data_IF_119029256886
#
_entry.id   IF_119029256886
#
_cell.length_a   1.000
_cell.length_b   1.000
_cell.length_c   1.000
_cell.angle_alpha   90.00
_cell.angle_beta   90.00
_cell.angle_gamma   90.00
#
_symmetry.space_group_name_H-M   'P 1'
#
loop_
_entity.id
_entity.type
_entity.pdbx_description
1 polymer ?
#
# COMPACT_ATOMS: atom_id res chain seq x y z
N UNK A 1 43.30 -7.86 -30.49
CA UNK A 1 42.81 -6.99 -31.19
C UNK A 1 43.56 -5.77 -30.30
N UNK A 2 43.96 -4.95 -30.50
CA UNK A 2 43.91 -4.06 -29.54
C UNK A 2 43.16 -2.90 -29.78
N UNK A 3 42.30 -3.13 -27.84
CA UNK A 3 41.52 -2.32 -27.98
C UNK A 3 41.98 -0.92 -27.62
N UNK A 4 42.15 0.19 -28.38
CA UNK A 4 42.79 1.71 -28.01
C UNK A 4 41.74 2.22 -26.77
N UNK A 5 40.64 2.19 -26.77
CA UNK A 5 40.14 2.61 -25.95
C UNK A 5 38.94 2.29 -25.45
N UNK A 6 38.67 2.59 -23.95
CA UNK A 6 37.79 2.40 -22.85
C UNK A 6 36.72 3.38 -22.41
N UNK A 7 35.24 3.04 -22.49
CA UNK A 7 34.42 3.62 -22.05
C UNK A 7 33.36 3.73 -20.92
N UNK A 8 33.45 4.32 -19.92
CA UNK A 8 33.11 4.45 -18.86
C UNK A 8 31.89 5.10 -18.10
N UNK A 9 30.95 4.70 -17.67
CA UNK A 9 30.13 5.58 -16.98
C UNK A 9 30.49 6.79 -16.33
N UNK A 10 30.38 8.29 -16.44
CA UNK A 10 30.87 9.39 -15.94
C UNK A 10 31.18 9.20 -14.64
N UNK A 11 30.53 8.80 -13.60
CA UNK A 11 30.70 8.64 -12.23
C UNK A 11 32.07 7.32 -11.89
N UNK A 12 32.19 6.52 -12.91
CA UNK A 12 33.33 5.38 -13.15
C UNK A 12 34.27 6.14 -13.55
N UNK A 13 34.50 6.41 -14.43
CA UNK A 13 35.33 7.58 -15.02
C UNK A 13 35.96 9.00 -14.43
N UNK A 14 35.48 9.57 -13.48
CA UNK A 14 35.70 10.14 -12.03
C UNK A 14 36.64 9.35 -11.21
N UNK A 15 36.00 8.26 -11.11
CA UNK A 15 37.09 7.33 -9.71
C UNK A 15 38.14 6.30 -10.55
N UNK A 16 38.30 6.92 -11.87
CA UNK A 16 39.15 5.47 -12.66
C UNK A 16 40.97 6.11 -11.88
N UNK A 17 41.24 6.91 -12.18
CA UNK A 17 42.73 7.31 -11.68
C UNK A 17 42.79 6.95 -10.28
N UNK A 18 41.78 6.59 -9.27
CA UNK A 18 41.88 6.23 -7.75
C UNK A 18 42.48 4.35 -8.16
N UNK A 19 41.77 3.79 -9.20
CA UNK A 19 42.24 2.15 -9.71
C UNK A 19 43.76 2.42 -10.40
N UNK A 20 44.02 3.49 -11.17
CA UNK A 20 45.48 3.81 -11.30
C UNK A 20 46.36 3.40 -9.90
N UNK A 21 46.03 4.02 -9.02
CA UNK A 21 46.80 4.55 -8.17
C UNK A 21 46.88 3.32 -7.17
N UNK A 22 45.39 3.15 -6.80
CA UNK A 22 45.82 1.20 -6.63
C UNK A 22 46.30 0.33 -6.95
N UNK A 23 46.78 0.09 -8.22
CA UNK A 23 47.41 -0.83 -8.83
C UNK A 23 48.89 -0.41 -8.99
N UNK A 24 49.80 1.11 -8.84
CA UNK A 24 51.26 1.54 -8.81
C UNK A 24 51.16 1.60 -7.72
N UNK A 25 50.46 2.22 -6.20
CA UNK A 25 51.41 2.74 -5.04
C UNK A 25 50.99 1.84 -4.20
N UNK A 26 50.07 0.94 -4.14
CA UNK A 26 50.08 -0.07 -3.01
C UNK A 26 49.63 0.45 -1.75
N UNK A 27 48.67 1.87 -1.83
CA UNK A 27 48.57 2.54 -0.82
C UNK A 27 47.33 1.97 -0.56
N UNK A 28 46.54 2.07 0.43
CA UNK A 28 45.24 2.23 1.13
C UNK A 28 44.51 3.01 0.37
N UNK A 29 43.58 2.69 -0.51
CA UNK A 29 42.54 3.73 -0.90
C UNK A 29 41.35 4.46 0.00
N UNK A 30 41.46 5.38 0.39
CA UNK A 30 40.24 6.23 0.72
C UNK A 30 38.60 5.88 -0.22
N UNK A 31 38.00 5.14 0.69
CA UNK A 31 36.36 4.13 0.12
C UNK A 31 35.53 5.79 1.05
N UNK A 32 34.62 6.00 0.65
CA UNK A 32 33.57 6.54 0.95
C UNK A 32 31.96 6.47 0.24
N UNK A 33 30.93 7.13 0.86
CA UNK A 33 29.73 6.90 0.26
C UNK A 33 29.36 7.28 -1.39
N UNK A 34 30.69 8.25 -1.64
CA UNK A 34 30.21 9.13 -2.90
C UNK A 34 30.52 7.74 -4.09
N UNK A 35 32.35 7.42 -3.70
CA UNK A 35 33.04 6.78 -4.63
C UNK A 35 32.91 5.17 -4.48
N UNK A 36 32.13 4.19 -3.39
CA UNK A 36 32.18 3.10 -3.36
C UNK A 36 31.40 2.65 -4.31
N UNK A 37 30.27 2.90 -4.87
CA UNK A 37 29.86 2.11 -5.88
C UNK A 37 30.59 2.20 -7.24
N UNK A 38 30.83 3.39 -7.64
CA UNK A 38 31.50 3.76 -8.40
C UNK A 38 32.96 3.06 -9.14
N UNK A 39 33.70 2.88 -7.67
CA UNK A 39 34.39 1.90 -7.43
C UNK A 39 34.50 0.54 -7.47
N UNK A 40 33.17 -0.25 -6.62
CA UNK A 40 32.40 -1.52 -6.78
C UNK A 40 32.60 -1.58 -8.50
N UNK A 41 32.01 -0.83 -9.47
CA UNK A 41 31.54 -1.39 -10.57
C UNK A 41 32.73 -1.01 -11.46
N UNK A 42 34.03 -0.46 -11.77
CA UNK A 42 34.88 -0.38 -11.94
C UNK A 42 35.70 -1.92 -11.56
N UNK A 43 36.16 -2.07 -10.72
CA UNK A 43 36.58 -3.23 -10.22
C UNK A 43 36.16 -4.76 -10.51
N UNK A 44 34.41 -4.49 -10.77
CA UNK A 44 34.56 -6.03 -11.23
C UNK A 44 34.48 -6.01 -12.40
N UNK A 45 34.06 -4.71 -13.06
CA UNK A 45 34.49 -4.50 -15.01
C UNK A 45 36.04 -4.83 -15.27
N UNK A 46 37.13 -4.62 -14.38
CA UNK A 46 38.46 -4.53 -14.92
C UNK A 46 38.89 -5.90 -14.07
N UNK A 47 38.19 -6.82 -13.35
CA UNK A 47 38.20 -8.21 -12.70
C UNK A 47 39.29 -7.95 -11.35
N UNK A 48 39.27 -6.84 -11.42
CA UNK A 48 40.48 -6.09 -9.81
C UNK A 48 39.47 -7.26 -8.19
N UNK A 49 39.70 -8.40 -7.95
CA UNK A 49 38.89 -8.73 -6.94
C UNK A 49 39.34 -8.55 -5.54
N UNK A 50 40.48 -8.14 -5.61
CA UNK A 50 40.73 -7.72 -4.34
C UNK A 50 40.20 -6.42 -3.62
N UNK A 51 40.10 -5.71 -5.31
CA UNK A 51 39.32 -3.99 -4.73
C UNK A 51 38.44 -4.34 -4.35
N UNK A 52 37.19 -5.30 -5.54
CA UNK A 52 36.09 -5.49 -5.28
C UNK A 52 35.89 -5.93 -3.81
N UNK A 53 36.29 -7.00 -2.87
CA UNK A 53 36.14 -7.44 -1.93
C UNK A 53 36.41 -6.43 -0.98
N UNK A 54 37.31 -4.88 -0.53
CA UNK A 54 37.60 -4.05 -0.11
C UNK A 54 36.27 -2.92 -0.33
N UNK A 55 36.22 -2.88 -1.16
CA UNK A 55 34.57 -2.22 -1.40
C UNK A 55 33.61 -2.40 -1.05
N UNK A 56 33.30 -3.23 -1.21
CA UNK A 56 32.14 -4.79 -0.25
C UNK A 56 32.24 -4.49 1.16
N UNK A 57 33.57 -4.89 1.70
CA UNK A 57 33.29 -5.32 2.81
C UNK A 57 32.94 -3.51 3.28
N UNK A 58 33.65 -2.30 2.66
CA UNK A 58 33.49 -1.20 2.96
C UNK A 58 31.73 -0.94 3.41
N UNK A 59 31.20 -0.96 2.22
CA UNK A 59 29.99 -0.64 1.62
C UNK A 59 29.22 -1.34 2.76
N UNK A 60 29.09 -2.67 3.11
CA UNK A 60 28.85 -3.60 4.22
C UNK A 60 28.56 -3.12 5.21
N UNK A 61 29.32 -2.22 6.04
CA UNK A 61 29.69 -1.28 6.96
C UNK A 61 29.21 0.24 6.78
N UNK A 62 29.08 0.74 5.36
CA UNK A 62 28.60 1.98 6.11
C UNK A 62 27.21 2.18 5.25
N UNK A 63 26.73 1.19 4.77
CA UNK A 63 25.54 1.12 4.20
C UNK A 63 24.47 1.06 5.35
N UNK A 64 23.78 2.27 6.21
CA UNK A 64 23.13 3.10 7.19
C UNK A 64 21.68 3.75 6.32
N UNK A 65 20.61 3.62 7.34
CA UNK A 65 19.45 4.75 6.24
C UNK A 65 19.82 5.84 6.03
N UNK A 66 21.24 6.47 6.36
CA UNK A 66 21.70 7.74 6.43
C UNK A 66 22.63 8.06 4.95
N UNK A 67 22.91 7.07 4.06
CA UNK A 67 23.94 6.81 3.38
C UNK A 67 23.69 5.94 2.11
N UNK A 68 21.92 5.33 2.97
CA UNK A 68 21.64 4.06 1.76
C UNK A 68 20.80 5.10 0.33
N UNK A 69 20.51 6.05 0.63
CA UNK A 69 19.68 7.00 -0.80
C UNK A 69 20.87 7.55 -1.37
N UNK A 70 22.02 7.85 -0.83
CA UNK A 70 23.19 8.36 -1.65
C UNK A 70 23.74 7.24 -2.34
N UNK A 71 23.58 5.93 -2.20
CA UNK A 71 23.67 4.80 -2.27
C UNK A 71 22.94 4.35 -3.80
N UNK A 72 21.65 4.31 -3.84
CA UNK A 72 20.77 4.51 -4.81
C UNK A 72 21.12 4.96 -5.60
N UNK A 73 21.09 6.81 -5.59
CA UNK A 73 21.58 7.65 -6.46
C UNK A 73 22.91 7.50 -7.39
N UNK A 74 23.68 7.01 -6.92
CA UNK A 74 25.07 6.69 -6.97
C UNK A 74 25.37 5.33 -7.85
N UNK A 75 24.47 4.38 -7.73
CA UNK A 75 24.11 3.11 -8.21
C UNK A 75 23.61 3.13 -9.30
N UNK A 76 22.41 3.68 -9.40
CA UNK A 76 21.84 3.81 -10.38
C UNK A 76 22.64 4.44 -11.67
N UNK A 77 23.84 5.37 -11.06
CA UNK A 77 24.54 6.25 -12.47
C UNK A 77 25.07 5.58 -13.05
N UNK A 78 26.01 4.12 -12.35
CA UNK A 78 26.28 3.30 -12.83
C UNK A 78 26.15 1.76 -13.35
N UNK A 79 24.61 1.79 -13.29
CA UNK A 79 23.68 0.91 -13.63
C UNK A 79 24.29 -0.37 -12.47
N UNK A 80 24.16 -0.43 -11.58
CA UNK A 80 24.28 -1.21 -10.72
C UNK A 80 22.72 -1.93 -9.86
N UNK A 81 22.44 -2.56 -10.24
CA UNK A 81 20.95 -2.69 -10.16
C UNK A 81 21.15 -3.61 -8.92
N UNK A 82 22.09 -4.54 -8.51
CA UNK A 82 22.02 -5.70 -7.08
C UNK A 82 22.35 -4.45 -5.91
N UNK A 83 23.20 -3.40 -6.08
CA UNK A 83 23.44 -2.47 -5.43
C UNK A 83 21.90 -1.07 -4.98
N UNK A 84 21.47 -1.14 -6.24
CA UNK A 84 20.07 -0.65 -6.28
C UNK A 84 19.12 -1.59 -4.94
N UNK A 85 19.18 -2.40 -5.21
CA UNK A 85 17.90 -3.59 -4.65
C UNK A 85 18.74 -3.61 -2.86
N UNK A 86 19.40 -3.80 -2.89
CA UNK A 86 20.19 -4.03 -1.27
C UNK A 86 20.08 -2.30 -1.23
N UNK A 87 20.05 -1.24 -1.14
CA UNK A 87 20.19 -0.02 -0.72
C UNK A 87 18.77 0.05 -0.53
N UNK A 88 17.80 0.01 -1.45
CA UNK A 88 16.48 0.44 -1.43
C UNK A 88 15.66 -0.69 -0.11
N UNK A 89 16.19 -1.79 -0.16
CA UNK A 89 15.47 -2.77 0.98
C UNK A 89 15.76 -2.29 2.26
N UNK A 90 17.23 -1.55 3.06
CA UNK A 90 17.40 -0.59 3.73
C UNK A 90 16.50 0.56 3.59
N UNK A 91 16.56 1.35 3.03
CA UNK A 91 15.79 2.30 2.97
C UNK A 91 14.34 1.91 3.34
N UNK A 92 14.26 0.77 2.49
CA UNK A 92 11.77 0.29 3.27
C UNK A 92 11.93 0.16 4.77
N UNK A 93 12.94 -0.55 5.02
CA UNK A 93 13.12 -1.03 6.56
C UNK A 93 12.90 0.10 7.64
N UNK A 94 13.54 1.24 6.88
CA UNK A 94 13.12 2.65 8.20
C UNK A 94 12.98 3.87 7.36
N UNK A 95 12.16 3.99 6.18
CA UNK A 95 11.56 4.72 5.69
C UNK A 95 11.12 5.56 6.34
N UNK A 96 10.07 5.52 7.53
CA UNK A 96 9.38 6.46 8.45
C UNK A 96 10.59 6.96 9.03
N UNK A 97 11.66 6.48 9.06
CA UNK A 97 12.86 7.68 9.80
C UNK A 97 14.00 8.43 8.96
N UNK A 98 13.68 8.13 7.79
CA UNK A 98 14.22 8.95 6.40
C UNK A 98 14.24 10.12 6.35
N UNK A 99 15.44 11.22 5.91
CA UNK A 99 14.97 12.52 5.95
C UNK A 99 14.56 13.25 4.76
N UNK A 100 13.44 13.98 4.86
CA UNK A 100 12.97 14.34 3.37
C UNK A 100 13.77 15.09 2.61
N UNK A 101 14.82 15.33 2.79
CA UNK A 101 16.37 16.19 1.77
C UNK A 101 16.98 14.79 1.26
N UNK A 102 16.72 13.60 1.94
CA UNK A 102 17.16 12.88 0.90
C UNK A 102 16.18 11.88 0.00
N UNK A 103 15.44 12.16 0.68
CA UNK A 103 14.01 11.16 -0.47
C UNK A 103 13.65 11.97 -1.51
N UNK A 104 13.64 13.07 -1.64
CA UNK A 104 13.05 14.20 -2.57
C UNK A 104 14.42 14.15 -3.43
N UNK A 105 15.62 13.54 -3.20
CA UNK A 105 16.64 13.69 -4.60
C UNK A 105 16.61 12.04 -5.06
N UNK A 106 15.28 11.19 -4.46
CA UNK A 106 15.47 10.04 -5.54
C UNK A 106 14.39 10.30 -6.16
N UNK A 107 14.18 9.60 -7.51
CA UNK A 107 13.00 8.93 -8.63
C UNK A 107 12.03 8.92 -7.79
N UNK A 108 10.94 9.42 -8.46
CA UNK A 108 9.94 8.33 -8.44
C UNK A 108 9.80 7.20 -8.43
N UNK A 109 9.94 6.90 -9.31
CA UNK A 109 9.79 5.11 -9.97
C UNK A 109 10.38 3.82 -8.80
N UNK A 110 12.12 5.01 -8.37
CA UNK A 110 12.90 4.36 -6.88
C UNK A 110 12.78 4.19 -5.65
N UNK A 111 11.41 5.47 -5.63
CA UNK A 111 10.83 5.80 -4.04
C UNK A 111 9.36 4.65 -4.02
N UNK A 112 8.68 4.41 -5.86
CA UNK A 112 7.88 3.78 -5.71
C UNK A 112 8.61 2.02 -5.38
N UNK A 113 9.49 1.91 -5.81
CA UNK A 113 9.75 0.17 -5.38
C UNK A 113 10.97 0.39 -4.00
N UNK A 114 10.79 0.91 -3.63
CA UNK A 114 11.69 1.27 -1.83
C UNK A 114 9.65 1.09 -0.83
N UNK A 115 9.28 1.62 -1.22
CA UNK A 115 7.32 1.52 -1.15
C UNK A 115 6.91 0.40 -0.98
N UNK A 116 7.17 -0.46 -2.07
CA UNK A 116 6.49 -1.86 -2.91
C UNK A 116 7.33 -2.73 -2.32
N UNK A 117 8.66 -2.67 -1.22
CA UNK A 117 9.05 -3.68 -0.69
C UNK A 117 8.56 -4.32 0.12
N UNK A 118 8.67 -5.44 0.57
CA UNK A 118 8.37 -6.33 1.26
C UNK A 118 8.49 -6.10 2.48
N UNK A 119 9.71 -5.61 2.69
CA UNK A 119 10.41 -5.17 3.87
C UNK A 119 10.15 -3.76 4.42
N UNK A 120 8.85 -3.23 4.09
CA UNK A 120 8.51 -1.72 4.40
C UNK A 120 7.97 -1.98 5.94
N UNK A 121 8.36 -1.37 6.52
CA UNK A 121 8.18 -1.13 8.03
C UNK A 121 7.76 0.31 8.45
N UNK A 122 6.70 0.74 8.35
CA UNK A 122 5.98 2.10 8.30
C UNK A 122 4.25 2.08 8.64
N UNK A 123 3.84 2.22 9.36
CA UNK A 123 2.18 2.49 9.83
C UNK A 123 1.73 3.08 8.51
N UNK A 124 0.62 3.01 8.04
CA UNK A 124 0.21 3.44 6.72
C UNK A 124 -0.44 5.13 6.89
N UNK A 125 -0.77 5.00 7.70
CA UNK A 125 -1.28 6.92 8.21
C UNK A 125 0.53 7.57 8.25
N UNK A 126 1.30 7.26 8.84
CA UNK A 126 2.87 7.86 9.02
C UNK A 126 3.36 7.49 7.25
N UNK A 127 2.85 6.50 6.21
CA UNK A 127 3.55 6.48 4.78
C UNK A 127 2.23 7.40 4.18
N UNK A 128 1.49 7.83 4.68
CA UNK A 128 1.24 8.84 3.72
C UNK A 128 1.09 10.16 3.79
N UNK A 129 1.51 10.56 5.03
CA UNK A 129 2.09 11.53 5.09
C UNK A 129 3.33 12.11 4.45
N UNK A 130 4.04 11.05 4.74
CA UNK A 130 5.37 10.96 4.38
C UNK A 130 5.16 11.09 2.46
N UNK A 131 3.79 10.18 1.91
CA UNK A 131 4.22 10.27 0.54
C UNK A 131 3.47 11.77 -0.12
N UNK A 132 2.27 12.17 0.67
CA UNK A 132 2.05 13.29 0.50
C UNK A 132 3.29 14.94 1.02
N UNK A 133 4.27 14.74 1.47
CA UNK A 133 5.43 15.40 1.18
C UNK A 133 6.05 15.37 0.46
N UNK A 134 6.63 14.39 0.06
CA UNK A 134 7.38 13.93 -1.14
C UNK A 134 6.65 14.34 -2.49
N UNK A 135 5.29 13.91 -2.52
CA UNK A 135 4.10 14.46 -4.14
C UNK A 135 3.94 16.06 -4.10
N UNK A 136 4.39 17.08 -2.73
CA UNK A 136 4.33 18.63 -2.97
C UNK A 136 5.31 18.63 -3.77
N UNK A 137 6.96 17.99 -3.52
CA UNK A 137 7.93 19.12 -3.41
C UNK A 137 8.07 18.37 -5.10
N UNK A 138 7.92 17.13 -5.80
CA UNK A 138 7.74 16.53 -6.93
C UNK A 138 6.36 16.15 -7.74
N UNK A 139 5.32 17.31 -7.80
CA UNK A 139 4.69 17.69 -8.35
C UNK A 139 4.25 17.65 -9.61
N UNK A 140 5.24 18.27 -10.15
CA UNK A 140 5.50 18.57 -11.90
C UNK A 140 6.18 16.99 -12.49
N UNK A 141 6.55 16.16 -11.47
CA UNK A 141 6.90 14.68 -11.94
C UNK A 141 5.96 13.54 -11.94
N UNK A 142 4.68 13.84 -11.27
CA UNK A 142 3.53 12.90 -10.56
C UNK A 142 2.72 12.49 -12.06
N UNK A 143 3.13 11.22 -12.63
CA UNK A 143 2.23 10.77 -13.38
C UNK A 143 1.03 10.27 -12.72
N UNK A 144 -0.44 9.88 -13.62
CA UNK A 144 -1.36 9.33 -12.71
C UNK A 144 -1.01 8.13 -12.80
N UNK A 145 -0.05 7.11 -13.32
CA UNK A 145 0.34 5.76 -12.82
C UNK A 145 1.10 5.74 -11.84
N UNK A 146 2.11 6.68 -11.68
CA UNK A 146 2.81 6.94 -10.30
C UNK A 146 1.71 7.31 -9.35
N UNK A 147 0.93 7.97 -9.41
CA UNK A 147 0.10 8.47 -8.22
C UNK A 147 -0.92 7.19 -7.79
N UNK A 148 -1.41 6.46 -8.92
CA UNK A 148 -2.33 5.54 -8.75
C UNK A 148 -0.75 4.30 -7.68
N UNK A 149 0.07 3.97 -8.21
CA UNK A 149 0.98 3.17 -7.38
C UNK A 149 1.08 3.41 -6.36
N UNK A 150 1.51 4.96 -5.91
CA UNK A 150 1.67 5.54 -4.31
C UNK A 150 0.64 5.54 -3.86
N UNK A 151 -0.55 5.12 -3.97
CA UNK A 151 -1.91 5.88 -3.18
C UNK A 151 -2.76 4.46 -3.28
N UNK A 152 -2.24 3.05 -4.16
CA UNK A 152 -2.81 1.91 -3.79
C UNK A 152 -3.07 1.63 -2.56
N UNK A 153 -4.66 0.79 -2.47
CA UNK A 153 -5.00 0.57 -1.09
C UNK A 153 -4.16 -0.81 -0.33
N UNK A 154 -3.35 -1.22 -1.23
CA UNK A 154 -2.22 -2.67 -0.56
C UNK A 154 -1.21 -1.63 0.37
N UNK A 155 -1.11 -0.29 -0.21
CA UNK A 155 0.42 -0.22 -0.14
C UNK A 155 0.08 0.59 1.14
N UNK A 156 -1.01 1.92 0.82
CA UNK A 156 -1.61 2.76 1.74
C UNK A 156 -2.99 2.90 2.11
N UNK A 157 -3.19 1.81 2.90
CA UNK A 157 -4.30 1.31 3.76
C UNK A 157 -5.43 2.53 4.39
N UNK A 158 -4.74 3.09 5.33
CA UNK A 158 -5.44 4.15 5.75
C UNK A 158 -4.46 5.67 5.53
N UNK A 159 -5.45 6.73 5.76
CA UNK A 159 -4.78 7.95 4.86
C UNK A 159 -4.85 8.83 6.46
N UNK A 160 -3.58 9.28 6.88
CA UNK A 160 -3.57 10.44 7.74
C UNK A 160 -4.46 11.40 7.73
N UNK A 161 -5.61 11.99 8.77
CA UNK A 161 -6.39 12.94 8.80
C UNK A 161 -6.10 14.40 7.70
N UNK A 162 -5.16 14.59 8.58
CA UNK A 162 -4.03 16.21 8.16
C UNK A 162 -3.71 15.96 6.56
N UNK A 163 -3.77 14.68 5.85
CA UNK A 163 -3.19 14.37 4.54
C UNK A 163 -4.69 14.25 3.62
N UNK A 164 -5.89 13.91 4.16
CA UNK A 164 -7.32 13.59 3.46
C UNK A 164 -7.67 14.33 2.54
N UNK A 165 -7.46 15.48 3.29
CA UNK A 165 -7.69 16.77 1.89
C UNK A 165 -6.34 17.01 0.58
N UNK A 166 -5.62 16.77 1.74
CA UNK A 166 -4.57 17.14 -0.07
C UNK A 166 -4.83 16.26 -0.75
N UNK A 167 -5.30 14.72 -0.27
CA UNK A 167 -4.78 13.81 -1.48
C UNK A 167 -6.17 14.08 -2.12
N UNK A 168 -7.54 14.25 -1.80
CA UNK A 168 -8.53 14.65 -1.94
C UNK A 168 -7.98 16.02 -3.30
N UNK A 169 -7.63 17.16 -2.79
CA UNK A 169 -7.47 17.97 -4.06
C UNK A 169 -6.42 17.45 -5.41
N UNK A 170 -5.58 16.50 -4.74
CA UNK A 170 -4.53 16.11 -6.00
C UNK A 170 -5.64 15.21 -6.91
N UNK A 171 -6.54 14.59 -6.22
CA UNK A 171 -6.72 13.25 -7.06
C UNK A 171 -7.34 13.99 -8.08
N UNK A 172 -8.11 15.17 -7.53
CA UNK A 172 -8.93 16.33 -8.85
C UNK A 172 -7.79 15.84 -10.21
N UNK A 173 -6.71 16.46 -9.98
CA UNK A 173 -6.05 16.40 -11.31
C UNK A 173 -5.83 14.79 -11.65
N UNK A 174 -5.98 13.86 -11.46
CA UNK A 174 -5.95 12.74 -11.72
C UNK A 174 -7.49 11.93 -11.91
N UNK A 175 -8.73 11.86 -12.15
CA UNK A 175 -9.74 11.22 -11.25
C UNK A 175 -10.42 9.91 -11.77
N UNK A 176 -9.41 9.36 -12.62
CA UNK A 176 -9.07 7.43 -12.95
C UNK A 176 -9.18 7.23 -11.66
N UNK A 177 -7.46 7.96 -10.77
CA UNK A 177 -7.10 7.13 -10.05
C UNK A 177 -8.35 7.65 -8.70
N UNK A 178 -8.17 8.74 -8.50
CA UNK A 178 -8.97 8.92 -7.24
C UNK A 178 -10.89 8.11 -7.41
N UNK A 179 -11.38 7.59 -8.46
CA UNK A 179 -12.71 6.79 -8.03
C UNK A 179 -12.14 5.32 -7.95
N UNK A 180 -11.27 4.90 -8.99
CA UNK A 180 -10.82 3.31 -8.70
C UNK A 180 -10.77 2.87 -7.68
N UNK A 181 -11.69 1.69 -7.62
CA UNK A 181 -11.64 1.14 -6.84
C UNK A 181 -12.80 1.07 -5.70
N UNK A 182 -14.04 1.67 -6.17
CA UNK A 182 -15.29 2.18 -5.69
C UNK A 182 -14.86 2.13 -4.05
N UNK A 183 -15.44 1.52 -3.21
CA UNK A 183 -15.13 1.74 -1.37
C UNK A 183 -14.18 1.73 -1.52
N UNK A 184 -12.81 0.83 -1.89
CA UNK A 184 -11.54 1.13 -1.82
C UNK A 184 -10.95 1.87 -2.66
N UNK A 185 -11.83 2.84 -2.94
CA UNK A 185 -11.02 4.26 -3.78
C UNK A 185 -10.08 5.07 -3.10
N UNK A 186 -9.48 5.73 -3.28
CA UNK A 186 -8.76 7.05 -2.46
C UNK A 186 -9.41 7.97 -2.16
N UNK A 187 -10.16 8.68 -2.95
CA UNK A 187 -11.39 9.34 -2.10
C UNK A 187 -12.59 8.74 -1.16
N UNK A 188 -12.99 7.34 -1.38
CA UNK A 188 -13.61 7.23 -0.06
C UNK A 188 -12.32 6.94 1.22
N UNK A 189 -11.43 6.73 0.96
CA UNK A 189 -10.74 6.46 2.30
C UNK A 189 -10.42 8.01 2.40
N UNK A 190 -9.80 8.37 1.69
CA UNK A 190 -10.02 9.98 2.57
C UNK A 190 -11.16 10.85 3.35
N UNK A 191 -12.21 10.50 2.47
CA UNK A 191 -13.21 10.50 3.23
C UNK A 191 -13.39 10.06 4.45
N UNK A 192 -13.65 8.84 4.75
CA UNK A 192 -13.44 8.19 6.01
C UNK A 192 -12.23 8.45 7.03
N UNK A 193 -11.16 9.09 6.38
CA UNK A 193 -9.79 9.53 7.01
C UNK A 193 -10.27 10.57 7.89
N UNK A 194 -10.79 11.86 6.89
CA UNK A 194 -11.86 13.28 7.26
C UNK A 194 -12.92 12.84 8.27
N UNK A 195 -13.75 12.44 8.08
CA UNK A 195 -15.22 11.51 9.08
C UNK A 195 -14.34 11.34 10.35
N UNK A 196 -13.11 10.32 10.69
CA UNK A 196 -13.01 9.44 11.39
C UNK A 196 -12.04 11.30 12.52
N UNK A 197 -11.79 12.17 11.78
CA UNK A 197 -10.98 13.51 12.58
C UNK A 197 -12.12 14.62 12.41
N UNK A 198 -13.54 14.27 12.57
CA UNK A 198 -14.54 15.09 12.06
C UNK A 198 -14.51 16.39 13.10
N UNK A 199 -13.59 16.30 14.64
CA UNK A 199 -13.20 17.59 15.23
C UNK A 199 -12.77 18.40 14.81
N UNK A 200 -11.50 18.23 13.73
CA UNK A 200 -10.55 19.50 13.21
C UNK A 200 -11.40 19.91 12.24
N UNK A 201 -12.25 19.76 11.66
CA UNK A 201 -12.75 19.99 10.77
C UNK A 201 -13.69 21.03 11.39
N UNK A 202 -14.56 20.71 12.16
CA UNK A 202 -15.07 21.35 13.09
C UNK A 202 -14.76 22.37 13.92
N UNK A 203 -13.54 22.48 14.32
CA UNK A 203 -12.50 23.96 14.97
C UNK A 203 -12.52 25.04 14.39
N UNK A 204 -12.35 24.17 12.42
CA UNK A 204 -12.14 26.13 11.09
C UNK A 204 -13.35 26.38 11.03
N UNK A 205 -14.62 25.29 11.32
CA UNK A 205 -15.77 26.33 11.22
C UNK A 205 -16.32 27.20 11.90
N UNK A 206 -15.98 26.63 13.78
CA UNK A 206 -16.51 27.23 14.03
C UNK A 206 -16.08 28.68 14.74
N UNK A 207 -16.90 29.98 14.69
CA UNK A 207 -16.53 31.10 14.45
C UNK A 207 -15.16 31.62 15.59
N UNK A 208 -14.15 31.94 15.71
CA UNK A 208 -12.70 32.21 16.06
C UNK A 208 -13.47 33.03 17.37
N UNK A 209 -13.31 32.60 18.50
CA UNK A 209 -13.42 33.43 19.45
C UNK A 209 -12.44 34.29 19.19
N UNK A 210 -12.56 35.31 19.59
CA UNK A 210 -11.33 36.55 20.27
C UNK A 210 -10.34 36.01 20.45
N UNK A 211 -9.35 36.10 20.20
CA UNK A 211 -7.98 35.16 20.61
C UNK A 211 -7.98 36.27 22.41
N UNK A 212 -7.99 35.53 23.41
CA UNK A 212 -7.00 35.90 24.66
C UNK A 212 -5.90 35.83 24.29
N UNK A 213 -5.26 37.73 24.47
CA UNK A 213 -3.26 37.39 24.31
C UNK A 213 -2.43 36.58 25.33
N UNK A 214 -2.73 35.28 24.10
CA UNK A 214 -1.33 34.65 25.04
C UNK A 214 0.59 35.04 24.79
N UNK A 215 1.23 35.08 25.31
CA UNK A 215 2.35 35.41 25.34
C UNK A 215 3.14 34.33 24.12
N UNK A 216 3.54 35.48 23.37
CA UNK A 216 4.68 34.93 22.11
C UNK A 216 5.87 34.33 22.83
N UNK A 217 5.81 32.72 22.62
CA UNK A 217 7.10 32.08 22.32
C UNK A 217 7.13 31.31 21.02
N UNK A 218 8.26 31.40 21.11
CA UNK A 218 9.32 31.15 19.86
C UNK A 218 8.79 30.25 18.95
N UNK A 219 9.16 30.48 17.72
CA UNK A 219 8.42 29.56 16.44
C UNK A 219 9.39 28.33 16.30
N UNK A 220 8.23 27.76 16.00
CA UNK A 220 8.26 26.21 15.12
C UNK A 220 7.42 26.75 14.13
N UNK A 221 7.91 25.98 12.84
CA UNK A 221 7.14 26.59 11.51
C UNK A 221 5.90 25.14 12.19
N UNK A 222 4.93 25.65 12.49
CA UNK A 222 3.53 24.94 12.65
C UNK A 222 3.13 25.18 10.79
N UNK A 223 2.89 23.70 10.91
CA UNK A 223 1.49 23.70 9.44
C UNK A 223 0.56 24.48 9.90
N UNK A 224 0.58 25.88 9.44
CA UNK A 224 -0.65 26.63 10.19
C UNK A 224 -2.17 25.93 9.76
N UNK A 225 -3.01 25.61 10.39
CA UNK A 225 -4.53 25.16 10.12
C UNK A 225 -5.12 26.04 9.21
N UNK A 226 -4.97 27.04 8.86
CA UNK A 226 -5.18 27.93 8.07
C UNK A 226 -5.03 27.21 6.05
N UNK A 227 -3.77 26.17 6.41
CA UNK A 227 -3.79 25.64 4.94
C UNK A 227 -4.75 24.70 4.83
N UNK A 228 -4.94 23.91 5.68
CA UNK A 228 -5.90 22.86 5.63
C UNK A 228 -7.66 23.59 5.10
N UNK A 229 -8.03 24.89 6.19
CA UNK A 229 -9.00 25.22 5.73
C UNK A 229 -9.23 25.56 4.40
N UNK A 230 -7.79 26.49 3.89
CA UNK A 230 -8.12 26.83 2.42
C UNK A 230 -8.12 25.85 1.61
N UNK A 231 -7.37 24.90 1.64
CA UNK A 231 -7.22 23.39 0.70
C UNK A 231 -8.97 23.10 1.12
N UNK A 232 -9.69 22.46 1.41
CA UNK A 232 -10.81 22.52 1.79
C UNK A 232 -11.87 22.85 1.19
N UNK A 233 -11.83 24.53 1.29
CA UNK A 233 -12.93 25.52 0.12
C UNK A 233 -12.45 25.69 -0.91
N UNK A 234 -11.11 24.78 -1.31
CA UNK A 234 -10.93 24.52 -3.03
C UNK A 234 -11.38 23.52 -3.17
N UNK A 235 -11.94 22.42 -2.75
CA UNK A 235 -12.39 21.18 -3.05
C UNK A 235 -14.23 22.07 -3.77
N UNK A 236 -14.13 21.04 -4.93
CA UNK A 236 -15.80 21.19 -5.40
C UNK A 236 -16.75 21.04 -4.80
N UNK A 237 -17.56 21.47 -4.56
CA UNK A 237 -18.82 21.64 -3.78
C UNK A 237 -19.28 20.26 -3.51
N UNK A 238 -19.43 19.46 -4.66
CA UNK A 238 -19.92 18.02 -3.92
C UNK A 238 -18.95 17.09 -3.34
N UNK A 239 -17.59 17.22 -3.33
CA UNK A 239 -16.64 17.01 -2.77
C UNK A 239 -16.81 17.26 -1.26
N UNK A 240 -17.26 18.54 -1.15
CA UNK A 240 -17.25 19.12 0.37
C UNK A 240 -18.37 18.80 1.10
N UNK A 241 -19.54 18.62 0.35
CA UNK A 241 -20.59 18.31 1.07
C UNK A 241 -20.71 16.37 1.30
N UNK A 242 -19.66 15.95 0.57
CA UNK A 242 -19.81 14.41 0.91
C UNK A 242 -18.81 14.20 2.36
N UNK A 243 -17.35 14.86 2.44
CA UNK A 243 -16.67 15.29 3.71
C UNK A 243 -17.66 15.18 4.94
N UNK A 244 -18.48 16.92 4.59
CA UNK A 244 -19.01 17.06 5.78
C UNK A 244 -19.84 16.16 6.36
N UNK A 245 -20.81 15.54 5.66
CA UNK A 245 -21.72 14.71 5.47
C UNK A 245 -21.54 13.29 6.29
N UNK A 246 -20.14 13.07 6.03
CA UNK A 246 -19.24 11.83 6.54
C UNK A 246 -18.99 11.77 7.88
N UNK A 247 -18.32 13.28 8.28
CA UNK A 247 -18.11 14.06 9.10
C UNK A 247 -19.28 13.81 10.29
N UNK A 248 -20.08 14.44 10.03
CA UNK A 248 -21.29 14.47 10.49
C UNK A 248 -22.32 12.85 10.66
N UNK A 249 -21.93 12.42 10.52
CA UNK A 249 -22.02 11.04 10.47
C UNK A 249 -21.72 9.98 11.87
N UNK A 250 -19.99 10.41 11.66
CA UNK A 250 -19.51 10.08 12.28
C UNK A 250 -19.55 10.83 13.83
N UNK A 251 -19.68 12.33 13.68
CA UNK A 251 -19.75 12.78 15.10
C UNK A 251 -21.29 12.42 15.33
N UNK A 252 -22.10 11.76 15.01
CA UNK A 252 -23.54 12.11 15.59
C UNK A 252 -23.48 10.32 16.19
N UNK A 253 -22.57 9.23 15.34
CA UNK A 253 -22.43 7.99 16.17
C UNK A 253 -21.34 8.19 17.50
N UNK A 254 -20.28 9.27 17.48
CA UNK A 254 -19.47 9.43 18.71
C UNK A 254 -20.85 9.93 19.37
N UNK A 255 -21.67 10.65 19.53
CA UNK A 255 -22.24 11.16 20.53
C UNK A 255 -23.16 10.36 20.83
N UNK A 256 -23.70 9.75 20.06
CA UNK A 256 -24.62 8.45 20.30
C UNK A 256 -24.11 7.27 21.32
N UNK A 257 -22.85 7.16 21.15
CA UNK A 257 -21.92 5.91 21.91
C UNK A 257 -21.68 6.64 23.45
N UNK A 258 -21.45 8.19 23.55
CA UNK A 258 -20.51 8.52 24.48
C UNK A 258 -22.01 8.76 26.04
N UNK A 259 -23.11 8.04 25.40
CA UNK A 259 -23.70 8.47 26.28
C UNK A 259 -24.42 6.84 27.22
N UNK A 260 -23.13 5.43 26.63
CA UNK A 260 -23.42 4.35 27.45
C UNK A 260 -21.89 4.47 27.93
N UNK A 261 -21.75 4.31 29.13
CA UNK A 261 -20.72 4.52 30.18
C UNK A 261 -19.46 3.84 29.51
N UNK A 262 -18.25 4.47 29.86
CA UNK A 262 -16.95 3.80 29.63
C UNK A 262 -16.82 2.87 29.16
N UNK A 263 -16.54 1.98 28.38
CA UNK A 263 -16.18 0.40 28.09
C UNK A 263 -14.98 1.19 27.03
N UNK A 264 -14.06 0.96 27.52
CA UNK A 264 -12.73 0.66 26.33
C UNK A 264 -13.15 0.76 25.37
N UNK A 265 -13.22 1.27 24.53
CA UNK A 265 -12.91 1.22 22.94
C UNK A 265 -11.56 0.48 22.36
N UNK A 266 -11.79 -0.48 22.26
CA UNK A 266 -11.32 -1.80 21.65
C UNK A 266 -11.15 -0.87 20.12
N UNK A 267 -10.17 -0.20 19.46
CA UNK A 267 -9.71 0.00 18.40
C UNK A 267 -9.81 -1.11 17.46
N UNK A 268 -10.71 -0.84 16.27
CA UNK A 268 -10.98 -1.65 15.29
C UNK A 268 -9.47 -2.33 14.87
N UNK A 269 -8.80 -1.86 15.18
CA UNK A 269 -6.95 -1.51 15.01
C UNK A 269 -6.55 -3.22 15.35
N UNK A 270 -6.92 -3.67 16.06
CA UNK A 270 -6.71 -5.62 16.44
C UNK A 270 -6.62 -6.34 15.89
N UNK A 271 -8.08 -5.67 15.07
CA UNK A 271 -8.73 -7.53 13.95
C UNK A 271 -7.97 -7.38 12.34
N UNK A 272 -6.99 -5.94 12.04
CA UNK A 272 -7.45 -5.97 10.45
C UNK A 272 -5.67 -6.59 9.87
N UNK A 273 -5.20 -6.95 11.42
CA UNK A 273 -3.52 -7.69 10.65
C UNK A 273 -4.27 -9.60 10.43
N UNK A 274 -5.77 -9.87 10.69
CA UNK A 274 -5.80 -11.09 10.61
C UNK A 274 -7.01 -11.20 9.46
N UNK A 275 -6.45 -10.29 8.71
CA UNK A 275 -7.62 -10.13 7.41
C UNK A 275 -7.30 -10.97 6.27
N UNK A 276 -7.02 -12.35 6.19
CA UNK A 276 -6.60 -13.51 5.37
C UNK A 276 -7.90 -14.07 4.18
N UNK A 277 -9.17 -13.97 5.38
CA UNK A 277 -10.20 -14.42 4.71
C UNK A 277 -11.53 -14.04 5.57
N UNK A 278 -12.05 -12.30 5.48
CA UNK A 278 -13.01 -12.07 6.08
C UNK A 278 -14.32 -12.16 4.79
N UNK A 279 -15.63 -12.06 5.39
CA UNK A 279 -16.81 -12.35 4.66
C UNK A 279 -17.94 -10.55 5.10
N UNK A 280 -18.14 -9.82 4.10
CA UNK A 280 -18.59 -9.24 4.77
C UNK A 280 -20.17 -9.29 4.00
N UNK A 281 -20.92 -9.42 5.04
CA UNK A 281 -22.82 -9.50 4.78
C UNK A 281 -23.09 -7.70 4.74
N UNK A 282 -23.72 -7.38 3.16
CA UNK A 282 -23.91 -6.58 2.45
C UNK A 282 -25.64 -6.30 2.55
N UNK A 283 -26.20 -5.72 2.85
CA UNK A 283 -27.59 -5.32 2.87
C UNK A 283 -28.17 -3.59 2.11
N UNK A 284 -27.92 -3.55 1.21
CA UNK A 284 -27.94 -2.25 0.27
C UNK A 284 -29.36 -1.82 0.35
N UNK A 285 -29.62 -0.56 1.25
CA UNK A 285 -30.86 -0.13 1.36
C UNK A 285 -31.85 -0.23 0.09
N UNK A 286 -31.54 -0.44 -1.39
CA UNK A 286 -32.28 -0.33 -2.52
C UNK A 286 -32.21 -1.82 -3.03
N UNK A 287 -31.68 -2.36 -2.71
CA UNK A 287 -31.33 -3.94 -3.46
C UNK A 287 -32.74 -4.82 -2.73
N UNK A 288 -33.42 -5.32 -4.01
CA UNK A 288 -34.72 -6.77 -2.97
C UNK A 288 -33.78 -7.68 -2.64
N UNK A 289 -32.41 -8.20 -3.24
CA UNK A 289 -32.28 -9.19 -2.81
C UNK A 289 -30.91 -9.30 -1.71
N UNK A 290 -30.94 -9.53 -0.95
CA UNK A 290 -28.98 -9.36 -0.19
C UNK A 290 -28.07 -9.86 -1.03
N UNK A 291 -27.21 -9.29 -0.79
CA UNK A 291 -25.90 -9.26 -1.03
C UNK A 291 -24.66 -9.50 -0.20
N UNK A 292 -23.49 -10.43 -0.33
CA UNK A 292 -22.47 -10.68 0.17
C UNK A 292 -21.32 -9.99 -0.39
N UNK A 293 -20.66 -9.96 0.45
CA UNK A 293 -19.15 -8.86 -0.47
C UNK A 293 -17.91 -10.00 -0.02
N UNK A 294 -17.38 -10.70 -0.90
CA UNK A 294 -15.86 -11.58 -0.82
C UNK A 294 -14.66 -10.60 -0.91
N UNK A 295 -13.73 -10.59 0.24
CA UNK A 295 -12.55 -10.48 -0.31
C UNK A 295 -11.59 -11.38 0.17
N UNK A 296 -10.00 -11.07 0.42
CA UNK A 296 -8.40 -11.61 0.61
C UNK A 296 -9.08 -12.92 0.09
N UNK A 297 -9.97 -13.42 -0.45
CA UNK A 297 -9.66 -15.34 -0.25
C UNK A 297 -8.93 -15.67 -1.12
N UNK A 298 -7.51 -15.06 -1.77
CA UNK A 298 -6.19 -15.93 -2.34
C UNK A 298 -6.58 -16.20 -3.71
N UNK A 299 -7.96 -16.03 -4.05
CA UNK A 299 -8.71 -16.76 -5.04
C UNK A 299 -8.88 -15.43 -5.91
N UNK A 300 -8.28 -14.62 -6.99
CA UNK A 300 -8.75 -13.58 -7.31
C UNK A 300 -10.54 -13.64 -7.77
N UNK A 301 -10.86 -14.65 -9.28
CA UNK A 301 -12.26 -14.60 -9.43
C UNK A 301 -13.42 -14.92 -8.63
N UNK A 302 -12.66 -14.93 -6.90
CA UNK A 302 -14.00 -15.51 -5.64
C UNK A 302 -13.84 -14.23 -5.12
N UNK A 303 -13.35 -12.82 -5.58
CA UNK A 303 -13.31 -11.84 -4.74
C UNK A 303 -14.54 -10.81 -5.44
N UNK A 304 -15.55 -10.39 -4.96
CA UNK A 304 -16.74 -9.64 -5.04
C UNK A 304 -17.84 -10.11 -4.46
N UNK A 305 -19.06 -9.34 -5.29
CA UNK A 305 -20.56 -8.98 -4.70
C UNK A 305 -20.97 -10.64 -5.24
N UNK A 306 -21.67 -11.39 -4.31
CA UNK A 306 -22.68 -12.07 -4.79
C UNK A 306 -23.86 -12.18 -4.14
N UNK A 307 -25.01 -12.49 -5.18
CA UNK A 307 -26.30 -12.28 -5.15
C UNK A 307 -26.96 -13.25 -4.75
N UNK A 308 -27.73 -13.08 -3.59
CA UNK A 308 -28.93 -13.99 -3.13
C UNK A 308 -29.90 -14.48 -3.81
N UNK A 309 -29.76 -15.40 -4.04
CA UNK A 309 -30.41 -16.31 -5.53
C UNK A 309 -32.01 -17.87 -4.88
N UNK A 310 -31.73 -17.58 -3.51
CA UNK A 310 -32.78 -18.08 -2.41
C UNK A 310 -31.66 -19.38 -1.48
N UNK A 311 -32.95 -19.46 -0.46
CA UNK A 311 -32.52 -20.53 0.42
C UNK A 311 -31.13 -20.35 1.07
N UNK A 312 -30.78 -19.21 1.59
CA UNK A 312 -29.11 -18.44 2.02
C UNK A 312 -28.27 -19.48 0.91
N UNK A 313 -28.04 -19.23 -0.27
CA UNK A 313 -27.28 -19.89 -1.21
C UNK A 313 -27.15 -18.26 -1.96
N UNK A 314 -25.81 -17.83 -2.32
CA UNK A 314 -25.44 -16.37 -3.00
C UNK A 314 -24.48 -17.08 -4.08
N UNK A 315 -24.41 -16.54 -5.17
CA UNK A 315 -24.14 -16.82 -6.40
C UNK A 315 -23.22 -15.34 -7.21
N UNK A 316 -22.35 -15.75 -7.92
CA UNK A 316 -21.53 -15.13 -8.30
C UNK A 316 -20.89 -15.41 -9.50
N UNK A 317 -21.07 -15.08 -11.41
CA UNK A 317 -20.12 -15.30 -12.15
C UNK A 317 -18.91 -15.00 -12.39
N UNK A 318 -17.92 -15.96 -12.88
CA UNK A 318 -16.46 -15.40 -12.82
C UNK A 318 -15.76 -16.22 -13.82
N UNK A 319 -14.43 -16.05 -14.45
CA UNK A 319 -13.94 -16.69 -14.96
C UNK A 319 -12.32 -17.21 -14.19
N UNK A 320 -12.49 -18.44 -14.52
CA UNK A 320 -11.75 -19.40 -13.76
C UNK A 320 -10.55 -20.10 -14.57
N UNK A 321 -9.52 -20.06 -14.72
CA UNK A 321 -8.45 -21.13 -15.71
C UNK A 321 -8.98 -21.14 -16.80
N UNK A 322 -9.59 -19.89 -17.51
CA UNK A 322 -10.04 -19.79 -19.08
C UNK A 322 -11.48 -20.14 -19.33
N UNK A 323 -12.31 -20.68 -18.17
CA UNK A 323 -13.54 -21.51 -18.11
C UNK A 323 -14.16 -20.63 -17.43
N UNK A 324 -15.58 -20.33 -18.04
CA UNK A 324 -16.87 -20.08 -17.13
C UNK A 324 -17.07 -20.55 -16.04
N UNK A 325 -17.32 -20.01 -14.78
CA UNK A 325 -17.65 -20.63 -13.56
C UNK A 325 -18.43 -19.70 -13.05
N UNK A 326 -19.80 -20.19 -12.09
CA UNK A 326 -20.42 -20.10 -10.97
C UNK A 326 -20.05 -20.44 -9.91
N UNK A 327 -19.79 -19.38 -8.82
CA UNK A 327 -19.05 -19.63 -7.69
C UNK A 327 -20.82 -19.70 -6.99
N UNK A 328 -20.92 -20.48 -5.72
CA UNK A 328 -21.72 -20.47 -4.99
C UNK A 328 -21.73 -20.26 -3.61
N UNK A 329 -21.87 -19.48 -3.18
CA UNK A 329 -21.54 -19.52 -1.41
C UNK A 329 -22.62 -19.73 -0.70
N UNK A 330 -22.83 -20.89 0.40
CA UNK A 330 -24.31 -21.37 0.94
C UNK A 330 -23.43 -21.03 2.03
N UNK A 331 -24.97 -20.33 2.72
CA UNK A 331 -24.84 -19.97 4.31
C UNK A 331 -25.42 -21.36 5.34
N UNK A 332 -24.26 -21.86 6.01
CA UNK A 332 -24.74 -23.09 6.86
C UNK A 332 -25.95 -21.94 8.21
N UNK A 333 -27.11 -22.62 8.91
CA UNK A 333 -27.85 -22.34 9.27
C UNK A 333 -27.48 -22.69 11.28
N UNK A 334 -26.12 -23.18 11.09
CA UNK A 334 -25.65 -23.94 12.65
C UNK A 334 -24.14 -22.91 12.77
N UNK A 335 -23.77 -22.12 12.86
CA UNK A 335 -22.42 -21.25 12.67
C UNK A 335 -22.11 -20.39 12.03
N UNK A 336 -22.94 -19.52 11.10
CA UNK A 336 -22.33 -18.73 10.35
C UNK A 336 -21.18 -18.53 9.69
N UNK A 337 -20.95 -20.03 9.52
CA UNK A 337 -20.25 -20.75 8.56
C UNK A 337 -20.62 -20.68 7.16
N UNK A 338 -19.52 -20.11 6.26
CA UNK A 338 -19.81 -20.60 4.33
C UNK A 338 -19.29 -21.43 3.59
N UNK A 339 -19.98 -22.24 3.30
CA UNK A 339 -19.20 -23.00 2.33
C UNK A 339 -19.66 -22.64 0.62
N UNK A 340 -18.12 -22.89 -0.43
CA UNK A 340 -17.97 -22.51 -1.51
C UNK A 340 -18.34 -23.66 -2.20
N UNK A 341 -18.75 -23.67 -3.06
CA UNK A 341 -19.20 -24.44 -3.86
C UNK A 341 -18.66 -23.60 -5.50
N UNK A 342 -18.11 -24.28 -6.64
CA UNK A 342 -17.85 -23.75 -7.74
C UNK A 342 -18.40 -24.56 -8.99
N UNK A 343 -19.59 -24.01 -10.02
CA UNK A 343 -20.20 -24.70 -10.90
C UNK A 343 -19.54 -24.57 -12.03
N UNK A 344 -19.54 -25.27 -13.08
CA UNK A 344 -19.27 -25.15 -14.68
C UNK A 344 -20.37 -24.43 -15.33
N UNK A 345 -19.97 -23.17 -15.61
CA UNK A 345 -20.44 -22.39 -16.73
C UNK A 345 -21.30 -23.38 -17.93
N UNK A 346 -21.82 -23.76 -18.05
CA UNK A 346 -22.30 -25.12 -19.04
C UNK A 346 -23.18 -24.09 -20.16
N UNK A 347 -23.11 -23.68 -21.00
CA UNK A 347 -23.94 -23.25 -22.00
C UNK A 347 -25.05 -23.39 -21.67
N UNK A 348 -26.28 -22.55 -21.82
CA UNK A 348 -27.83 -22.74 -21.52
C UNK A 348 -28.38 -24.47 -21.22
N UNK A 349 -29.11 -24.66 -20.59
CA UNK A 349 -30.06 -26.11 -20.70
C UNK A 349 -28.78 -27.36 -20.02
N UNK A 350 -28.17 -27.62 -19.90
CA UNK A 350 -27.37 -28.41 -19.02
C UNK A 350 -27.26 -28.40 -17.45
N UNK A 351 -27.55 -29.35 -16.88
CA UNK A 351 -27.48 -29.54 -15.34
C UNK A 351 -26.50 -28.98 -14.54
N UNK A 352 -25.88 -28.53 -13.89
CA UNK A 352 -25.08 -27.55 -13.18
C UNK A 352 -24.32 -29.15 -12.47
N UNK A 353 -22.88 -29.08 -13.57
CA UNK A 353 -22.28 -30.00 -12.11
C UNK A 353 -21.57 -29.52 -11.18
N UNK A 354 -21.68 -30.01 -9.85
CA UNK A 354 -20.83 -28.99 -8.90
C UNK A 354 -19.25 -29.67 -9.53
N UNK A 355 -18.40 -28.47 -9.38
CA UNK A 355 -16.93 -29.34 -9.48
C UNK A 355 -15.82 -29.13 -8.43
N UNK A 356 -16.57 -28.77 -7.26
CA UNK A 356 -16.06 -28.65 -5.85
C UNK A 356 -17.15 -27.98 -5.19
N UNK A 357 -16.86 -28.73 -3.91
CA UNK A 357 -17.44 -28.29 -1.94
C UNK A 357 -16.47 -28.43 -0.77
N UNK A 358 -16.36 -27.43 -0.76
CA UNK A 358 -15.68 -27.58 0.92
C UNK A 358 -16.40 -28.66 1.61
N UNK A 359 -15.54 -28.91 2.57
CA UNK A 359 -15.82 -30.06 3.41
C UNK A 359 -16.68 -29.76 4.25
N UNK A 360 -17.47 -29.70 4.98
CA UNK A 360 -18.42 -29.29 6.77
C UNK A 360 -18.01 -29.83 7.41
N UNK A 361 -16.77 -29.41 8.50
CA UNK A 361 -15.97 -28.94 9.32
C UNK A 361 -17.12 -30.21 10.30
N UNK A 362 -16.62 -31.47 10.79
CA UNK A 362 -17.22 -32.20 11.71
C UNK A 362 -16.80 -31.64 12.80
N UNK A 363 -17.25 -32.00 14.12
CA UNK A 363 -16.73 -31.12 15.61
C UNK A 363 -15.79 -31.52 16.17
N UNK A 364 -15.16 -31.47 15.71
CA UNK A 364 -13.46 -31.59 15.67
C UNK A 364 -12.53 -30.34 15.73
N UNK A 365 -11.90 -29.64 16.35
CA UNK A 365 -11.04 -28.73 16.39
C UNK A 365 -9.89 -28.83 15.53
N UNK A 366 -10.56 -29.28 14.57
CA UNK A 366 -8.84 -29.81 13.96
C UNK A 366 -9.51 -29.11 12.31
N UNK A 367 -8.57 -28.50 11.64
CA UNK A 367 -8.78 -28.18 9.96
C UNK A 367 -8.55 -29.79 9.33
N UNK A 368 -9.66 -29.92 8.45
CA UNK A 368 -10.21 -31.48 7.87
C UNK A 368 -8.86 -31.76 7.23
N UNK A 369 -7.41 -32.33 7.16
CA UNK A 369 -6.74 -32.73 6.31
C UNK A 369 -6.87 -33.79 5.18
N UNK A 370 -8.51 -33.61 4.99
CA UNK A 370 -8.96 -34.50 3.90
C UNK A 370 -9.59 -33.55 2.55
N UNK A 371 -8.78 -34.27 1.82
CA UNK A 371 -8.71 -33.97 0.16
C UNK A 371 -9.82 -33.64 -0.46
N UNK A 372 -9.70 -32.48 -1.31
CA UNK A 372 -10.80 -32.54 -2.53
C UNK A 372 -11.36 -33.67 -2.95
N UNK A 373 -12.75 -33.91 -3.49
CA UNK A 373 -12.74 -35.17 -4.40
C UNK A 373 -12.51 -34.34 -5.64
N UNK A 374 -11.50 -34.76 -6.65
CA UNK A 374 -11.61 -34.48 -8.14
C UNK A 374 -12.55 -35.26 -8.79
N UNK A 375 -13.60 -34.08 -9.33
CA UNK A 375 -14.43 -34.57 -11.09
C UNK A 375 -13.59 -34.11 -11.61
N UNK A 376 -13.34 -34.73 -12.68
CA UNK A 376 -12.76 -33.90 -14.19
C UNK A 376 -11.58 -33.16 -14.51
N UNK A 377 -11.08 -33.49 -13.60
CA UNK A 377 -8.98 -33.55 -13.94
C UNK A 377 -8.90 -31.71 -13.63
N UNK A 378 -9.89 -30.76 -13.29
CA UNK A 378 -9.67 -29.42 -12.54
C UNK A 378 -8.88 -29.17 -11.25
N UNK A 379 -8.03 -28.65 -10.64
CA UNK A 379 -7.11 -28.48 -9.75
C UNK A 379 -7.85 -27.50 -8.47
N UNK A 380 -8.40 -27.73 -7.88
CA UNK A 380 -9.14 -27.62 -6.92
C UNK A 380 -8.46 -26.32 -6.17
N UNK A 381 -9.48 -25.48 -5.50
CA UNK A 381 -8.60 -24.00 -5.25
C UNK A 381 -8.22 -24.09 -4.23
N UNK A 382 -7.47 -23.86 -3.58
CA UNK A 382 -6.69 -23.25 -2.19
C UNK A 382 -8.54 -23.60 -0.91
N UNK A 383 -7.55 -24.07 0.09
CA UNK A 383 -8.81 -24.27 0.67
C UNK A 383 -9.62 -22.91 1.65
N UNK A 384 -10.38 -22.65 1.76
CA UNK A 384 -11.24 -21.44 2.06
C UNK A 384 -12.31 -21.93 3.33
N UNK A 385 -11.76 -21.79 4.19
CA UNK A 385 -12.20 -21.66 5.42
C UNK A 385 -12.77 -20.43 6.63
N UNK A 386 -13.67 -20.06 6.36
CA UNK A 386 -14.18 -18.42 6.43
C UNK A 386 -15.60 -18.83 7.77
N UNK A 387 -15.56 -17.92 9.36
CA UNK A 387 -16.45 -17.78 10.25
C UNK A 387 -16.96 -16.18 10.09
N UNK A 388 -18.22 -16.16 9.64
CA UNK A 388 -18.84 -15.21 9.49
C UNK A 388 -18.56 -14.03 11.01
N UNK A 389 -17.64 -13.02 11.02
CA UNK A 389 -17.90 -12.06 12.69
C UNK A 389 -19.27 -11.20 12.61
#
# INVERSE_FOLDING_TARGET
MNVSDVYLPNPAAEVFPLLLDYFYDLKTLDFNTKNAAALRYISNYFDVRDLYGKVVKFMESDLTIKTAPSYILAAEAVMDKELVNIASTVCAESFGQMSMEKLVKLQPKVVLKIISSPCMNIESEALSMRIAQYTRIRQSELTDELFFEFTQPKVMRHIAPSEAVYFLSLGLQYPRVLNEGGELSLKCRCIAACASSWTILAQDIAPKQKPKKQRKGILNRSYTMDDETIRFKTLPEELQVEVLQAALLSAKLDMDNGCEGSVASTTVVDKDQQLSDELYLYNAVSSTAPKIAVFGSGIPPLNGIFICTGNQTYEKDAYWKGKPVTFLLHKSLKRGQYRISVKDGTEDGQPLTTLYSSPIGGDSDRVPEVGWQKENGIEPPPAFVSTLR
#
